data_IF_903941879369
#
_entry.id   IF_903941879369
#
_cell.length_a   1.000
_cell.length_b   1.000
_cell.length_c   1.000
_cell.angle_alpha   90.00
_cell.angle_beta   90.00
_cell.angle_gamma   90.00
#
_symmetry.space_group_name_H-M   'P 1'
#
loop_
_entity.id
_entity.type
_entity.pdbx_description
1 polymer ?
#
# COMPACT_ATOMS: atom_id res chain seq x y z
N UNK A 1 16.45 19.61 11.26
CA UNK A 1 16.22 18.34 12.26
C UNK A 1 15.90 17.33 10.91
N UNK A 2 16.54 16.54 10.91
CA UNK A 2 16.04 14.93 9.81
C UNK A 2 14.54 14.60 9.82
N UNK A 3 14.11 14.62 8.93
CA UNK A 3 12.22 14.25 9.34
C UNK A 3 12.37 12.78 9.64
N UNK A 4 11.80 12.46 11.00
CA UNK A 4 11.80 10.90 11.31
C UNK A 4 10.71 10.16 10.88
N UNK A 5 11.03 9.33 9.79
CA UNK A 5 10.53 8.52 8.67
C UNK A 5 9.91 7.52 9.99
N UNK A 6 8.62 7.48 10.20
CA UNK A 6 8.11 6.49 10.83
C UNK A 6 7.53 5.60 10.44
N UNK A 7 7.99 4.99 8.93
CA UNK A 7 7.01 3.88 8.70
C UNK A 7 8.02 2.79 8.26
N UNK A 8 8.51 2.73 9.38
CA UNK A 8 9.54 1.22 9.89
C UNK A 8 8.74 0.17 9.47
N UNK A 9 9.34 -0.67 8.26
CA UNK A 9 8.89 -2.15 8.49
C UNK A 9 9.74 -2.83 8.96
N UNK A 10 8.82 -3.95 8.51
CA UNK A 10 9.61 -5.46 9.20
C UNK A 10 11.34 -5.87 9.10
N UNK A 11 11.24 -5.83 7.72
CA UNK A 11 13.06 -5.79 6.95
C UNK A 11 13.04 -4.64 6.09
N UNK A 12 14.07 -3.85 6.90
CA UNK A 12 14.38 -2.83 5.90
C UNK A 12 14.77 -2.80 4.70
N UNK A 13 15.50 -4.21 4.07
CA UNK A 13 16.04 -4.43 2.81
C UNK A 13 14.87 -4.70 2.37
N UNK A 14 13.43 -4.86 2.16
CA UNK A 14 12.64 -5.23 1.15
C UNK A 14 11.98 -4.20 1.11
N UNK A 15 12.67 -2.45 0.99
CA UNK A 15 11.68 -1.43 0.86
C UNK A 15 11.53 -1.13 -0.72
N UNK A 16 12.33 -1.51 -1.67
CA UNK A 16 12.24 -1.58 -2.90
C UNK A 16 11.23 -2.48 -3.21
N UNK A 17 11.28 -3.26 -3.04
CA UNK A 17 10.37 -4.89 -3.48
C UNK A 17 8.83 -4.14 -2.62
N UNK A 18 9.01 -3.78 -1.51
CA UNK A 18 7.18 -3.36 -0.96
C UNK A 18 6.92 -2.23 -2.20
N UNK A 19 7.69 -1.49 -2.36
CA UNK A 19 6.94 -0.21 -3.00
C UNK A 19 7.10 -0.52 -4.67
N UNK A 20 7.44 -1.43 -5.34
CA UNK A 20 6.84 -2.03 -6.26
C UNK A 20 5.82 -3.25 -6.24
N UNK A 21 5.16 -3.79 -5.28
CA UNK A 21 4.08 -4.31 -4.64
C UNK A 21 2.91 -3.58 -5.22
N UNK A 22 3.42 -1.97 -3.57
CA UNK A 22 2.42 -1.10 -3.97
C UNK A 22 2.04 -0.83 -5.33
N UNK A 23 2.79 -0.44 -5.86
CA UNK A 23 2.35 0.56 -7.35
C UNK A 23 1.52 -1.05 -7.86
N UNK A 24 2.38 -2.32 -8.12
CA UNK A 24 1.36 -3.57 -8.48
C UNK A 24 -0.14 -3.71 -8.42
N UNK A 25 -0.30 -4.08 -7.19
CA UNK A 25 -1.38 -4.36 -7.17
C UNK A 25 -2.54 -3.25 -6.66
N UNK A 26 -2.58 -2.03 -7.08
CA UNK A 26 -3.43 -0.89 -7.42
C UNK A 26 -3.10 -0.33 -8.86
N UNK A 27 -2.40 -1.22 -9.69
CA UNK A 27 -1.90 -0.76 -11.02
C UNK A 27 -1.57 0.58 -11.32
N UNK A 28 -0.57 0.90 -10.54
CA UNK A 28 -0.52 2.73 -10.51
C UNK A 28 1.11 2.85 -10.95
N UNK A 29 1.30 3.62 -11.80
CA UNK A 29 2.29 3.64 -12.76
C UNK A 29 3.88 4.36 -11.43
N UNK A 30 3.49 5.00 -10.57
CA UNK A 30 4.13 5.46 -9.03
C UNK A 30 3.71 4.96 -8.27
N UNK A 31 4.81 3.91 -6.98
CA UNK A 31 3.88 3.66 -5.79
C UNK A 31 3.57 4.89 -4.69
N UNK A 32 4.07 5.88 -4.94
CA UNK A 32 3.75 7.19 -4.02
C UNK A 32 1.88 7.29 -5.13
N UNK A 33 1.90 7.83 -5.98
CA UNK A 33 0.28 7.63 -6.79
C UNK A 33 -0.63 6.65 -6.25
N UNK A 34 -0.15 5.36 -5.99
CA UNK A 34 -0.88 4.20 -5.72
C UNK A 34 -2.09 4.19 -4.64
N UNK A 35 -2.03 5.32 -3.65
CA UNK A 35 -3.21 5.89 -2.66
C UNK A 35 -4.41 6.73 -3.03
N UNK A 36 -3.86 7.41 -4.69
CA UNK A 36 -4.83 7.71 -5.18
C UNK A 36 -5.77 7.10 -5.99
N UNK A 37 -5.07 6.20 -6.55
CA UNK A 37 -5.52 5.07 -7.26
C UNK A 37 -6.68 3.86 -6.28
N UNK A 38 -5.70 3.28 -5.62
CA UNK A 38 -6.94 2.82 -4.19
C UNK A 38 -8.04 3.84 -3.68
N UNK A 39 -8.14 5.09 -3.83
CA UNK A 39 -8.79 6.07 -3.11
C UNK A 39 -10.08 6.08 -4.54
N UNK A 40 -9.90 6.21 -5.47
CA UNK A 40 -10.80 6.57 -6.80
C UNK A 40 -11.86 5.22 -6.75
N UNK A 41 -10.86 4.22 -6.70
CA UNK A 41 -11.44 2.39 -6.55
C UNK A 41 -12.75 2.59 -6.20
N UNK A 42 -12.28 3.15 -4.74
CA UNK A 42 -13.30 3.08 -3.28
C UNK A 42 -13.78 4.28 -3.30
N UNK A 43 -13.85 5.15 -4.27
CA UNK A 43 -15.11 6.41 -3.99
C UNK A 43 -14.44 7.06 -3.08
N UNK A 44 -13.23 7.09 -2.69
CA UNK A 44 -13.27 8.38 -1.72
C UNK A 44 -12.28 9.80 -2.41
N UNK A 45 -12.84 11.08 -2.09
CA UNK A 45 -12.18 12.25 -2.49
C UNK A 45 -10.84 12.49 -1.97
N UNK A 46 -9.65 11.23 -2.20
CA UNK A 46 -8.23 11.68 -1.54
C UNK A 46 -7.92 12.27 -2.53
N UNK A 47 -7.12 13.78 -2.48
CA UNK A 47 -6.38 14.58 -2.86
C UNK A 47 -5.31 15.32 -2.69
N UNK A 48 -4.10 15.36 -3.58
CA UNK A 48 -2.73 15.89 -3.50
C UNK A 48 -2.86 17.17 -2.07
N UNK A 49 -2.40 17.13 -1.18
CA UNK A 49 -2.48 18.20 -0.12
C UNK A 49 -3.54 18.12 0.89
N UNK A 50 -3.95 19.11 1.63
CA UNK A 50 -4.59 18.46 2.85
C UNK A 50 -6.05 17.84 2.67
N UNK A 51 -6.26 16.74 3.50
CA UNK A 51 -7.46 15.83 3.52
C UNK A 51 -8.38 15.73 5.56
N UNK A 52 -7.93 16.73 5.94
CA UNK A 52 -8.71 17.07 7.09
C UNK A 52 -10.10 16.85 6.78
N UNK A 53 -10.73 16.94 6.05
CA UNK A 53 -11.74 16.69 6.16
C UNK A 53 -12.46 15.21 5.76
N UNK A 54 -11.63 14.30 4.69
CA UNK A 54 -12.01 13.00 4.98
C UNK A 54 -12.17 12.22 6.74
N UNK A 55 -13.22 11.44 6.69
CA UNK A 55 -13.35 10.88 7.99
C UNK A 55 -12.26 9.78 8.31
N UNK A 56 -12.31 8.98 9.00
CA UNK A 56 -11.59 8.06 9.66
C UNK A 56 -12.11 6.80 9.04
N UNK A 57 -13.24 6.76 8.74
CA UNK A 57 -13.94 5.68 8.04
C UNK A 57 -13.02 5.23 6.86
N UNK A 58 -13.11 6.74 6.10
CA UNK A 58 -13.11 6.69 4.58
C UNK A 58 -11.25 6.61 4.20
N UNK A 59 -10.50 7.31 5.13
CA UNK A 59 -8.98 7.02 5.16
C UNK A 59 -8.99 5.48 5.42
N UNK A 60 -9.44 5.31 6.01
CA UNK A 60 -9.40 3.75 6.73
C UNK A 60 -10.00 2.82 5.16
N UNK A 61 -11.03 2.90 4.79
CA UNK A 61 -11.12 2.43 3.68
C UNK A 61 -10.40 2.28 2.37
N UNK A 62 -9.47 3.56 1.84
CA UNK A 62 -8.47 3.31 0.97
C UNK A 62 -6.90 2.59 1.65
N UNK A 63 -6.36 3.24 3.25
CA UNK A 63 -5.62 2.23 3.51
C UNK A 63 -6.22 0.72 3.23
N UNK A 64 -7.35 0.37 3.92
CA UNK A 64 -7.43 -1.33 3.60
C UNK A 64 -7.70 -1.91 2.36
N UNK A 65 -8.07 -1.07 1.54
CA UNK A 65 -7.65 -1.65 0.01
C UNK A 65 -6.76 -1.73 -0.51
N UNK A 66 -5.46 -0.84 -0.26
CA UNK A 66 -4.05 -0.80 -0.60
C UNK A 66 -3.18 -1.83 -0.06
N UNK A 67 -3.03 -1.40 1.30
CA UNK A 67 -2.32 -2.30 2.59
C UNK A 67 -3.23 -4.48 2.79
N UNK A 68 -4.31 -3.91 2.54
CA UNK A 68 -5.19 -5.37 2.30
C UNK A 68 -4.63 -6.20 1.54
N UNK A 69 -4.36 -5.17 -0.02
CA UNK A 69 -4.42 -6.20 -0.95
C UNK A 69 -3.14 -6.79 -0.98
N UNK A 70 -1.94 -5.58 -0.65
CA UNK A 70 -0.60 -6.04 -0.26
C UNK A 70 -0.15 -7.15 0.27
N UNK A 71 -0.72 -7.02 1.68
CA UNK A 71 -0.80 -8.31 2.90
C UNK A 71 -1.30 -9.61 1.60
N UNK A 72 -2.55 -9.81 1.48
CA UNK A 72 -3.06 -10.94 0.68
C UNK A 72 -1.72 -11.30 -0.70
N UNK A 73 -1.42 -10.36 -1.16
CA UNK A 73 -0.45 -10.90 -2.38
C UNK A 73 0.62 -11.45 -1.76
N UNK A 74 1.10 -10.81 -0.61
CA UNK A 74 2.53 -11.72 0.39
C UNK A 74 1.66 -12.82 0.32
N UNK A 75 1.27 -13.02 1.32
CA UNK A 75 0.90 -14.64 1.84
C UNK A 75 0.50 -15.66 0.57
N UNK A 76 -0.54 -15.25 -0.77
CA UNK A 76 -0.23 -15.74 -1.86
C UNK A 76 1.32 -16.27 -2.27
N UNK A 77 2.13 -15.52 -2.31
CA UNK A 77 3.19 -15.40 -2.86
C UNK A 77 4.08 -16.41 -2.06
N UNK A 78 4.43 -16.56 -0.63
CA UNK A 78 4.72 -16.84 0.05
C UNK A 78 4.99 -18.35 0.24
N UNK A 79 3.10 -18.86 0.07
CA UNK A 79 2.26 -19.94 -0.02
C UNK A 79 2.93 -20.50 -1.53
N UNK A 80 2.64 -20.07 -2.33
CA UNK A 80 3.64 -20.72 -3.86
C UNK A 80 4.93 -20.87 -3.50
N UNK A 81 5.65 -20.38 -3.28
CA UNK A 81 7.28 -19.86 -2.65
C UNK A 81 7.67 -21.53 -1.75
N UNK A 82 6.72 -21.65 -0.72
CA UNK A 82 6.55 -23.15 0.43
C UNK A 82 6.27 -24.11 -0.80
N UNK A 83 5.41 -24.02 -1.86
CA UNK A 83 4.47 -25.46 -2.32
C UNK A 83 5.63 -25.70 -3.48
N UNK A 84 6.26 -24.87 -4.12
CA UNK A 84 7.35 -24.86 -5.08
C UNK A 84 8.55 -26.04 -4.17
N UNK A 85 8.82 -25.46 -3.17
CA UNK A 85 10.23 -25.49 -2.48
C UNK A 85 9.98 -27.63 -1.27
N UNK A 86 8.98 -28.03 -2.07
CA UNK A 86 8.39 -29.43 -1.56
C UNK A 86 8.56 -30.23 -2.71
#
# INVERSE_FOLDING_TARGET
>A
MARRNRNKILVPEARNGLDALKAKVVQAKDPEDAKFEAAEEVGVPLKKGYNGQLTSQEAGKVGGRLGGSMVRELVKMAQENMAKKR
#
